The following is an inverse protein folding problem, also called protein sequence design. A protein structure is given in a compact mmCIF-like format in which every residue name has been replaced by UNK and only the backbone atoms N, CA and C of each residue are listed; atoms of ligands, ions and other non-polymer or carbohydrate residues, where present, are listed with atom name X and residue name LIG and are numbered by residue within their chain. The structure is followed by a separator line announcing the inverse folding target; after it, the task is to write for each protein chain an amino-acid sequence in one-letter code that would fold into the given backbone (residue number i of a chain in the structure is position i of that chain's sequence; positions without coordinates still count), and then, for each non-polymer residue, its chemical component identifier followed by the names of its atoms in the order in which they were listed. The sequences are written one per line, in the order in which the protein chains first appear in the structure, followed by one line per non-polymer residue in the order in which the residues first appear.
data_IF_856466240501
#
_entry.id   IF_856466240501
#
_cell.length_a   1.000
_cell.length_b   1.000
_cell.length_c   1.000
_cell.angle_alpha   90.00
_cell.angle_beta   90.00
_cell.angle_gamma   90.00
#
_symmetry.space_group_name_H-M   'P 1'
#
loop_
_entity.id
_entity.type
_entity.pdbx_description
1 polymer ?
#
# COMPACT_ATOMS: atom_id res chain seq x y z
N UNK A 1 34.14 -26.65 -3.63
CA UNK A 1 32.95 -25.56 -3.14
C UNK A 1 31.61 -26.15 -3.64
N UNK A 2 30.78 -25.62 -1.91
CA UNK A 2 30.13 -26.11 -1.86
C UNK A 2 28.47 -24.79 -2.15
N UNK A 3 27.95 -25.11 -3.46
CA UNK A 3 26.78 -23.78 -3.75
C UNK A 3 26.13 -23.65 -2.52
N UNK A 4 25.92 -22.23 -2.01
CA UNK A 4 25.15 -21.86 -1.70
C UNK A 4 23.87 -20.91 -2.28
N UNK A 5 22.49 -21.46 -1.41
CA UNK A 5 20.97 -20.49 -2.26
C UNK A 5 20.85 -19.31 -0.85
N UNK A 6 20.85 -18.35 -1.52
CA UNK A 6 19.75 -17.50 -0.84
C UNK A 6 18.50 -16.96 -0.80
N UNK A 7 17.97 -17.04 -0.51
CA UNK A 7 16.31 -16.39 -0.67
C UNK A 7 15.69 -15.42 0.31
N UNK A 8 15.76 -14.20 -0.72
CA UNK A 8 15.01 -13.01 -0.41
C UNK A 8 13.91 -12.60 -0.30
N UNK A 9 12.92 -12.89 1.08
CA UNK A 9 12.06 -12.64 0.67
C UNK A 9 11.10 -10.87 1.28
N UNK A 10 11.01 -10.59 0.33
CA UNK A 10 10.80 -9.21 0.93
C UNK A 10 8.62 -9.62 0.95
N UNK A 11 8.76 -8.31 2.23
CA UNK A 11 6.90 -8.36 2.11
C UNK A 11 6.38 -6.92 1.65
N UNK A 12 6.18 -6.90 0.53
CA UNK A 12 5.29 -5.62 -0.58
C UNK A 12 4.66 -4.86 0.28
N UNK A 13 5.13 -3.80 0.25
CA UNK A 13 3.86 -2.60 1.31
C UNK A 13 3.44 -2.87 2.37
N UNK A 14 4.40 -3.95 2.99
CA UNK A 14 3.80 -4.39 4.22
C UNK A 14 3.04 -3.54 5.21
N UNK A 15 3.20 -2.56 5.75
CA UNK A 15 2.43 -1.68 6.52
C UNK A 15 1.20 -1.35 5.72
N UNK A 16 1.02 -0.58 4.71
CA UNK A 16 -0.25 -0.88 4.39
C UNK A 16 -0.89 -2.09 3.95
N UNK A 17 -0.31 -3.30 3.27
CA UNK A 17 -0.83 -4.52 3.47
C UNK A 17 -1.56 -5.10 5.24
N UNK A 18 -0.61 -4.53 5.95
CA UNK A 18 -1.27 -5.23 7.19
C UNK A 18 -2.59 -3.91 7.60
N UNK A 19 -2.80 -2.84 7.28
CA UNK A 19 -3.75 -2.15 7.37
C UNK A 19 -4.87 -2.33 6.48
N UNK A 20 -4.57 -2.84 5.33
CA UNK A 20 -5.67 -3.74 4.73
C UNK A 20 -6.41 -4.46 5.48
N UNK A 21 -5.25 -6.20 5.62
CA UNK A 21 -5.97 -7.12 6.21
C UNK A 21 -6.98 -6.27 7.77
N UNK A 22 -6.26 -5.81 8.64
CA UNK A 22 -7.17 -5.43 9.67
C UNK A 22 -8.48 -5.30 9.65
N UNK A 23 -8.24 -4.67 7.93
CA UNK A 23 -9.63 -3.81 8.00
C UNK A 23 -10.90 -4.48 6.91
N UNK A 24 -9.90 -6.03 6.95
CA UNK A 24 -10.85 -7.06 6.11
C UNK A 24 -10.80 -6.59 4.40
N UNK A 25 -10.00 -5.67 3.98
CA UNK A 25 -9.55 -5.07 2.96
C UNK A 25 -8.43 -6.10 2.17
N UNK A 26 -8.74 -6.47 0.78
CA UNK A 26 -7.41 -7.04 -0.24
C UNK A 26 -6.28 -6.27 -0.65
N UNK A 27 -5.31 -6.60 0.23
CA UNK A 27 -3.74 -5.37 -0.15
C UNK A 27 -3.58 -5.30 -1.69
N UNK A 28 -4.07 -6.00 -2.71
CA UNK A 28 -3.67 -5.70 -3.92
C UNK A 28 -4.72 -5.15 -4.78
N UNK A 29 -5.98 -5.00 -4.00
CA UNK A 29 -7.05 -4.22 -4.90
C UNK A 29 -7.75 -3.30 -3.96
N UNK A 30 -7.17 -2.82 -3.07
CA UNK A 30 -7.53 -1.48 -2.16
C UNK A 30 -6.31 -0.65 -2.22
N UNK A 31 -6.83 0.93 -2.35
CA UNK A 31 -5.75 2.06 -2.53
C UNK A 31 -6.04 2.53 -0.82
N UNK A 32 -4.88 2.27 -0.42
CA UNK A 32 -4.68 3.13 0.93
C UNK A 32 -2.78 3.33 0.72
N UNK A 33 -2.89 4.55 1.76
CA UNK A 33 -1.70 4.79 2.11
C UNK A 33 -1.17 4.76 3.80
N UNK A 34 -0.12 4.73 4.14
CA UNK A 34 0.30 4.87 5.45
C UNK A 34 0.98 6.40 5.73
N UNK A 35 0.38 6.90 6.40
CA UNK A 35 0.68 8.48 6.48
C UNK A 35 0.27 8.98 7.63
N UNK A 36 0.69 9.90 8.33
CA UNK A 36 0.56 10.82 9.32
C UNK A 36 -0.24 12.44 9.12
N UNK A 37 -1.73 12.10 9.31
CA UNK A 37 -1.92 13.24 9.25
C UNK A 37 -1.93 14.32 9.76
N UNK A 38 -1.92 14.14 11.39
CA UNK A 38 -1.21 14.78 12.20
C UNK A 38 0.05 15.33 11.66
N UNK A 39 0.84 15.71 10.60
CA UNK A 39 2.08 16.06 10.10
C UNK A 39 0.97 16.70 8.81
N UNK A 40 2.02 17.65 8.34
CA UNK A 40 1.87 18.28 7.24
C UNK A 40 1.85 17.66 6.66
N UNK A 41 1.50 17.78 5.15
CA UNK A 41 0.91 17.14 3.59
C UNK A 41 2.98 16.78 3.02
N UNK A 42 3.62 17.53 3.21
CA UNK A 42 4.70 17.32 3.04
C UNK A 42 5.36 16.26 3.79
N UNK A 43 4.68 15.08 4.76
CA UNK A 43 4.87 13.91 5.25
C UNK A 43 5.69 13.06 4.20
N UNK A 44 6.15 11.78 4.66
CA UNK A 44 6.67 10.80 3.53
C UNK A 44 5.75 9.91 4.09
N UNK A 45 4.72 9.30 3.31
CA UNK A 45 4.25 7.82 3.52
C UNK A 45 4.83 7.08 3.53
N UNK A 46 4.60 6.08 4.34
CA UNK A 46 5.35 4.94 5.38
C UNK A 46 5.23 3.88 4.25
N UNK A 47 4.11 3.35 3.64
CA UNK A 47 3.83 2.67 2.84
C UNK A 47 2.70 2.73 2.02
N UNK A 48 3.10 3.19 0.68
CA UNK A 48 1.78 2.62 -0.21
C UNK A 48 1.33 1.43 -0.80
N UNK A 49 0.06 1.11 -1.20
CA UNK A 49 -0.37 -0.03 -1.72
C UNK A 49 -0.36 -0.36 -3.23
N UNK A 50 0.02 -1.51 -3.64
CA UNK A 50 0.24 -1.91 -5.26
C UNK A 50 -0.20 -1.40 -5.93
N UNK A 51 -2.03 -1.46 -5.65
CA UNK A 51 -2.70 -0.64 -6.63
C UNK A 51 -2.89 0.73 -6.78
N UNK A 52 -2.51 1.58 -5.84
CA UNK A 52 -2.23 2.88 -5.89
C UNK A 52 -0.71 3.26 -6.68
N UNK A 53 0.40 2.57 -6.52
CA UNK A 53 1.44 2.46 -7.26
C UNK A 53 1.54 2.38 -8.60
N UNK A 54 0.15 1.62 -9.26
CA UNK A 54 0.49 1.78 -10.71
C UNK A 54 0.10 2.57 -10.78
N UNK A 55 -0.50 3.63 -10.44
CA UNK A 55 -0.92 4.77 -10.76
C UNK A 55 0.62 6.18 -11.19
N UNK A 56 1.79 5.31 -10.54
CA UNK A 56 2.49 6.43 -11.18
C UNK A 56 3.34 7.31 -9.60
N UNK A 57 2.53 6.49 -8.24
CA UNK A 57 2.75 7.07 -7.09
C UNK A 57 3.99 6.01 -6.69
N UNK A 58 5.37 6.75 -5.94
CA UNK A 58 6.12 6.21 -5.68
C UNK A 58 6.21 5.87 -3.98
N UNK A 59 6.59 4.62 -3.53
CA UNK A 59 6.34 4.11 -2.50
C UNK A 59 6.89 4.95 -1.09
N UNK A 60 7.57 5.94 -1.49
CA UNK A 60 7.87 6.98 -0.32
C UNK A 60 7.76 8.35 -0.57
N UNK A 61 6.51 8.45 -1.39
CA UNK A 61 5.53 9.58 -2.32
C UNK A 61 5.64 10.69 -0.95
N UNK A 62 5.81 11.58 -0.97
CA UNK A 62 5.37 12.87 0.33
C UNK A 62 3.72 12.94 -0.08
N UNK A 63 3.03 12.91 0.77
CA UNK A 63 1.17 12.89 1.06
C UNK A 63 0.60 14.23 -0.29
N UNK A 64 1.43 15.26 0.07
CA UNK A 64 1.29 16.33 -1.23
C UNK A 64 1.36 15.57 -2.77
N UNK A 65 2.47 14.69 -3.05
CA UNK A 65 2.66 13.97 -4.20
C UNK A 65 1.71 13.25 -4.38
N UNK A 66 0.94 12.34 -3.51
CA UNK A 66 -0.15 11.67 -3.91
C UNK A 66 -1.59 11.88 -3.70
N UNK A 67 -1.81 13.50 -3.10
CA UNK A 67 -3.02 14.12 -3.15
C UNK A 67 -2.81 14.78 -4.99
N UNK A 68 -2.19 15.42 -5.36
CA UNK A 68 -1.41 15.96 -6.77
C UNK A 68 -1.67 14.92 -7.78
N UNK A 69 -0.92 13.21 -7.59
CA UNK A 69 -1.71 12.48 -8.73
C UNK A 69 -2.47 11.94 -9.03
N UNK A 70 -3.17 12.03 -7.91
CA UNK A 70 -5.36 11.32 -7.71
C UNK A 70 -5.85 12.48 -8.28
N UNK A 71 -5.30 13.23 -8.02
CA UNK A 71 -5.85 14.87 -8.71
C UNK A 71 -5.92 15.20 -9.96
N UNK A 72 -4.53 14.65 -10.72
CA UNK A 72 -4.46 13.77 -12.34
C UNK A 72 -4.91 13.17 -12.72
N UNK A 73 -5.19 11.95 -12.31
CA UNK A 73 -6.09 10.83 -12.47
C UNK A 73 -7.39 11.14 -13.02
N UNK A 74 -7.83 11.69 -11.47
CA UNK A 74 -9.20 11.69 -11.73
C UNK A 74 -9.80 12.96 -13.11
N UNK A 75 -8.68 13.98 -12.99
CA UNK A 75 -8.97 14.87 -14.31
C UNK A 75 -9.19 14.45 -15.53
N UNK A 76 -8.22 13.31 -15.83
CA UNK A 76 -8.01 12.19 -16.99
C UNK A 76 -9.16 11.88 -17.13
N UNK A 77 -9.54 11.11 -15.94
CA UNK A 77 -10.87 9.86 -16.03
C UNK A 77 -12.15 11.11 -16.23
N UNK A 78 -12.31 11.95 -15.55
CA UNK A 78 -13.31 13.05 -15.50
C UNK A 78 -13.55 13.28 -17.29
N UNK A 79 -12.72 13.29 -18.18
CA UNK A 79 -12.92 13.64 -19.65
C UNK A 79 -13.72 12.51 -20.15
N UNK A 80 -13.65 11.36 -19.57
CA UNK A 80 -13.87 9.91 -20.14
C UNK A 80 -15.02 9.24 -19.21
N UNK A 81 -15.91 10.33 -18.43
CA UNK A 81 -16.65 10.43 -17.96
C UNK A 81 -18.19 10.68 -18.16
N UNK A 82 -19.15 9.55 -18.29
CA UNK A 82 -20.50 10.50 -18.98
C UNK A 82 -21.28 11.85 -18.17
N UNK A 83 -21.48 12.46 -18.94
CA UNK A 83 -21.75 13.45 -18.73
C UNK A 83 -20.92 14.67 -17.71
N UNK A 84 -19.47 14.21 -17.78
CA UNK A 84 -18.16 14.05 -17.04
C UNK A 84 -18.38 14.79 -15.32
N UNK A 85 -19.07 14.08 -15.16
CA UNK A 85 -19.84 14.18 -13.43
C UNK A 85 -19.12 12.40 -12.75
N UNK A 86 -18.70 12.43 -12.29
CA UNK A 86 -18.62 11.28 -11.33
C UNK A 86 -19.92 11.67 -10.52
N UNK A 87 -20.25 10.07 -10.06
CA UNK A 87 -21.15 9.96 -9.33
C UNK A 87 -21.19 9.37 -7.85
N UNK A 88 -19.69 8.79 -7.95
CA UNK A 88 -19.39 8.22 -6.30
C UNK A 88 -17.95 8.04 -6.64
N UNK A 89 -17.04 7.83 -5.86
CA UNK A 89 -15.84 7.61 -5.41
C UNK A 89 -15.25 6.03 -4.84
N UNK A 90 -14.63 5.25 -5.55
CA UNK A 90 -13.82 4.21 -4.61
C UNK A 90 -12.29 3.86 -4.55
N UNK A 91 -12.12 3.37 -2.97
CA UNK A 91 -11.15 2.70 -3.37
C UNK A 91 -10.60 1.06 -3.27
N UNK A 92 -11.39 1.12 -3.68
CA UNK A 92 -11.41 -0.30 -4.77
C UNK A 92 -11.15 -0.33 -5.97
N UNK A 93 -9.69 -0.93 -6.06
CA UNK A 93 -9.13 -0.70 -7.71
C UNK A 93 -10.04 -1.19 -8.65
N UNK A 94 -10.38 -2.01 -8.76
CA UNK A 94 -11.07 -3.22 -9.93
C UNK A 94 -12.24 -2.73 -9.81
N UNK A 95 -13.37 -2.06 -9.04
CA UNK A 95 -14.36 -1.24 -9.47
C UNK A 95 -14.02 0.10 -10.40
N UNK A 96 -12.77 1.00 -9.33
CA UNK A 96 -12.53 2.28 -10.27
C UNK A 96 -12.58 2.03 -11.72
N UNK A 97 -11.27 0.89 -12.07
CA UNK A 97 -11.28 0.71 -13.59
C UNK A 97 -12.07 0.10 -14.41
N UNK A 98 -13.42 -0.70 -13.65
CA UNK A 98 -14.59 -1.06 -14.50
C UNK A 98 -15.77 -0.01 -14.56
N UNK A 99 -15.76 1.02 -13.75
CA UNK A 99 -16.57 1.85 -14.17
C UNK A 99 -16.25 3.16 -13.92
N UNK A 100 -16.40 4.29 -15.48
CA UNK A 100 -15.90 4.95 -15.32
C UNK A 100 -16.50 6.36 -14.78
N UNK A 101 -17.37 6.52 -14.31
CA UNK A 101 -18.14 7.04 -13.07
C UNK A 101 -17.41 7.25 -12.04
N UNK A 102 -16.81 6.05 -11.51
CA UNK A 102 -16.38 6.17 -10.00
C UNK A 102 -14.87 7.62 -9.99
N UNK A 103 -14.93 8.53 -9.44
CA UNK A 103 -13.33 9.01 -8.96
C UNK A 103 -12.81 7.74 -8.22
N UNK A 104 -11.14 8.13 -8.62
CA UNK A 104 -10.17 7.05 -8.00
C UNK A 104 -10.07 8.02 -6.75
N UNK A 105 -10.43 7.10 -5.11
CA UNK A 105 -9.92 7.38 -3.88
C UNK A 105 -9.17 6.13 -2.80
N UNK A 106 -8.61 6.79 -1.86
CA UNK A 106 -7.66 6.04 -1.42
C UNK A 106 -7.89 6.35 0.05
N UNK A 107 -7.63 5.72 0.70
CA UNK A 107 -7.47 5.13 2.38
C UNK A 107 -6.20 5.76 3.14
N UNK A 108 -6.44 6.91 3.81
CA UNK A 108 -5.30 7.35 4.71
C UNK A 108 -4.83 7.02 5.82
N UNK A 109 -4.31 5.70 6.30
CA UNK A 109 -4.09 4.74 7.55
C UNK A 109 -2.74 5.73 8.38
N UNK A 110 -3.52 5.79 9.58
CA UNK A 110 -2.09 6.58 10.51
C UNK A 110 -1.23 5.32 11.15
N UNK A 111 -0.09 5.64 11.03
CA UNK A 111 0.73 4.72 11.28
C UNK A 111 0.52 4.06 12.50
N UNK A 112 0.85 2.63 12.87
CA UNK A 112 0.68 1.74 13.70
C UNK A 112 1.79 1.26 14.49
N UNK A 113 2.99 1.43 14.29
CA UNK A 113 4.01 0.30 14.82
C UNK A 113 4.00 -0.69 15.04
N UNK A 114 3.36 -0.41 16.52
CA UNK A 114 3.53 -1.56 17.46
C UNK A 114 2.66 -2.96 16.54
N UNK A 115 1.40 -2.46 15.71
CA UNK A 115 0.51 -3.44 14.87
C UNK A 115 2.06 -3.67 14.11
N UNK A 116 2.54 -3.29 13.20
CA UNK A 116 3.64 -3.68 12.57
C UNK A 116 4.69 -4.94 12.84
N UNK A 117 5.18 -4.48 14.09
CA UNK A 117 6.35 -5.49 14.53
C UNK A 117 5.26 -6.82 15.15
N UNK A 118 4.11 -6.69 15.60
CA UNK A 118 3.40 -7.79 15.72
C UNK A 118 3.32 -8.63 14.85
N UNK A 119 3.42 -8.35 13.51
CA UNK A 119 2.54 -8.68 12.23
C UNK A 119 4.13 -9.30 11.92
N UNK A 120 5.22 -8.80 11.79
CA UNK A 120 6.44 -8.90 11.76
C UNK A 120 7.19 -10.18 12.19
N UNK A 121 6.68 -10.15 13.51
CA UNK A 121 6.96 -11.50 14.16
C UNK A 121 6.06 -12.46 13.95
N UNK A 122 4.68 -12.60 13.82
CA UNK A 122 3.91 -13.66 13.06
C UNK A 122 4.41 -13.97 11.90
N UNK A 123 4.63 -13.53 11.01
CA UNK A 123 5.62 -13.48 9.38
C UNK A 123 6.89 -14.43 10.01
N UNK A 124 7.42 -13.99 10.99
CA UNK A 124 8.93 -15.01 11.29
C UNK A 124 8.62 -16.03 11.86
N UNK A 125 7.62 -16.03 12.82
CA UNK A 125 7.06 -17.75 13.41
C UNK A 125 6.88 -18.40 12.08
N UNK A 126 6.59 -18.00 11.03
CA UNK A 126 5.85 -19.15 9.40
C UNK A 126 7.51 -19.21 8.81
N UNK A 127 8.68 -18.36 9.21
CA UNK A 127 9.90 -18.57 8.33
C UNK A 127 9.89 -19.84 9.42
N UNK A 128 10.43 -19.60 10.66
CA UNK A 128 11.00 -21.04 11.18
C UNK A 128 9.99 -22.26 11.19
N UNK A 129 9.04 -22.51 10.55
CA UNK A 129 8.48 -23.82 9.98
C UNK A 129 9.10 -24.21 9.34
N UNK A 130 10.39 -23.61 8.72
CA UNK A 130 10.56 -23.86 6.52
C UNK A 130 12.38 -23.70 7.17
N UNK A 131 12.60 -22.94 7.87
CA UNK A 131 14.43 -22.45 7.76
C UNK A 131 14.70 -22.83 9.42
N UNK A 132 15.88 -22.96 9.47
CA UNK A 132 16.25 -23.18 10.92
C UNK A 132 16.56 -21.31 11.72
N UNK A 133 16.75 -20.85 12.74
CA UNK A 133 16.88 -19.45 13.41
C UNK A 133 17.98 -19.65 12.62
N UNK A 134 18.95 -20.30 13.01
CA UNK A 134 20.24 -19.90 12.48
C UNK A 134 21.07 -19.20 11.10
N UNK A 135 20.16 -19.99 10.65
CA UNK A 135 19.68 -19.53 8.61
C UNK A 135 19.16 -18.27 8.23
N UNK A 136 18.22 -17.68 9.20
CA UNK A 136 17.61 -16.79 8.75
C UNK A 136 17.91 -15.44 9.14
N UNK A 137 18.53 -14.49 8.43
CA UNK A 137 18.81 -13.02 8.79
C UNK A 137 17.58 -12.19 8.37
N UNK A 138 16.96 -11.64 9.72
CA UNK A 138 16.13 -10.95 9.32
C UNK A 138 16.53 -9.54 9.75
N UNK A 139 15.92 -8.50 8.39
CA UNK A 139 15.65 -7.54 8.15
C UNK A 139 14.56 -6.79 8.82
N UNK A 140 15.21 -6.12 9.59
CA UNK A 140 14.17 -4.77 10.16
C UNK A 140 13.87 -4.03 9.55
N UNK A 141 12.36 -4.19 9.06
CA UNK A 141 11.34 -2.84 8.16
C UNK A 141 11.58 -1.64 8.85
N UNK A 142 12.03 -0.49 9.06
CA UNK A 142 11.65 0.53 9.41
C UNK A 142 11.14 1.43 8.53
#
# INVERSE_FOLDING_TARGET
MKERTYICCDLKSFYASVECIERGLNPLDTNLVVADLSRTEKTICLAVTPSLKSYGISGRARLFEVIQRVKEVNAQRQRNTPGRQFTSASSHDPEVRRNPSLALDYIVAPPRMAHYIDWSTRVYSVYLKHVAPEDIYPCLLY
#
